data_IF_538216439310
#
_entry.id   IF_538216439310
#
_cell.length_a   1.000
_cell.length_b   1.000
_cell.length_c   1.000
_cell.angle_alpha   90.00
_cell.angle_beta   90.00
_cell.angle_gamma   90.00
#
_symmetry.space_group_name_H-M   'P 1'
#
loop_
_entity.id
_entity.type
_entity.pdbx_description
1 polymer ?
#
# COMPACT_ATOMS: atom_id res chain seq x y z
N UNK A 1 22.27 -25.46 5.55
CA UNK A 1 21.87 -24.46 4.69
C UNK A 1 22.32 -23.31 4.83
N UNK A 2 23.04 -22.05 5.06
CA UNK A 2 22.93 -21.14 5.09
C UNK A 2 22.05 -20.38 4.63
N UNK A 3 20.46 -19.76 4.52
CA UNK A 3 19.62 -19.20 4.09
C UNK A 3 20.08 -17.34 3.98
N UNK A 4 20.38 -17.03 2.41
CA UNK A 4 20.84 -16.02 1.69
C UNK A 4 20.25 -14.86 2.56
N UNK A 5 20.07 -13.39 3.02
CA UNK A 5 19.88 -12.47 3.71
C UNK A 5 18.84 -12.02 2.59
N UNK A 6 17.21 -11.35 3.08
CA UNK A 6 16.73 -11.45 1.92
C UNK A 6 16.85 -9.56 1.97
N UNK A 7 16.73 -8.80 1.37
CA UNK A 7 16.90 -7.21 1.03
C UNK A 7 15.65 -7.06 0.28
N UNK A 8 14.76 -6.15 1.30
CA UNK A 8 13.47 -5.49 0.56
C UNK A 8 13.31 -4.22 0.19
N UNK A 9 12.87 -3.95 -1.18
CA UNK A 9 12.94 -2.95 -1.92
C UNK A 9 11.03 -2.42 -2.08
N UNK A 10 10.86 -1.63 -2.32
CA UNK A 10 9.64 -1.08 -2.38
C UNK A 10 9.44 -0.03 -3.48
N UNK A 11 8.68 -0.13 -4.43
CA UNK A 11 8.66 1.06 -5.34
C UNK A 11 6.83 1.78 -5.65
N UNK A 12 6.63 3.05 -5.43
CA UNK A 12 5.59 3.11 -5.80
C UNK A 12 5.54 4.09 -7.08
N UNK A 13 4.36 3.56 -8.14
CA UNK A 13 3.98 4.19 -9.27
C UNK A 13 2.61 5.09 -9.27
N UNK A 14 2.55 6.09 -10.26
CA UNK A 14 1.25 6.76 -10.38
C UNK A 14 1.00 6.32 -12.01
N UNK A 15 0.03 5.79 -11.92
CA UNK A 15 -1.07 5.21 -13.52
C UNK A 15 -0.22 4.34 -14.12
N UNK A 16 1.08 4.21 -14.49
CA UNK A 16 2.08 3.33 -15.37
C UNK A 16 3.07 2.71 -14.59
N UNK A 17 2.92 1.45 -14.57
CA UNK A 17 4.81 0.60 -14.95
C UNK A 17 6.04 1.68 -15.54
N UNK A 18 5.77 2.25 -16.89
CA UNK A 18 6.49 3.21 -17.43
C UNK A 18 6.82 4.18 -16.68
N UNK A 19 6.00 4.93 -15.85
CA UNK A 19 6.93 6.24 -15.35
C UNK A 19 8.05 5.55 -14.14
N UNK A 20 8.74 6.96 -13.67
CA UNK A 20 9.97 6.91 -12.29
C UNK A 20 9.08 6.20 -11.53
N UNK A 21 9.26 5.65 -10.59
CA UNK A 21 8.72 5.73 -9.25
C UNK A 21 8.91 7.32 -8.15
N UNK A 22 7.55 7.30 -8.19
CA UNK A 22 7.46 8.25 -6.99
C UNK A 22 8.23 8.17 -5.75
N UNK A 23 8.06 7.03 -5.79
CA UNK A 23 9.20 6.46 -4.19
C UNK A 23 10.01 5.29 -4.25
N UNK A 24 11.03 5.17 -3.97
CA UNK A 24 12.03 4.11 -4.17
C UNK A 24 12.52 3.84 -2.65
N UNK A 25 12.15 3.20 -2.13
CA UNK A 25 12.81 2.37 -0.21
C UNK A 25 13.89 0.93 -0.33
N UNK A 26 14.35 1.14 0.42
CA UNK A 26 14.70 -0.12 0.61
C UNK A 26 15.43 -0.21 2.22
N UNK A 27 14.76 -1.47 2.65
CA UNK A 27 14.79 -2.11 4.00
C UNK A 27 15.24 -3.50 4.41
N UNK A 28 16.05 -3.85 5.18
CA UNK A 28 16.53 -4.75 6.23
C UNK A 28 15.68 -5.92 6.63
N UNK A 29 13.95 -5.36 6.62
CA UNK A 29 12.71 -6.00 6.98
C UNK A 29 11.91 -6.00 5.80
N UNK A 30 10.45 -6.91 6.18
CA UNK A 30 9.37 -6.78 5.10
C UNK A 30 8.97 -5.52 5.08
N UNK A 31 8.29 -5.04 3.93
CA UNK A 31 7.17 -4.18 3.73
C UNK A 31 5.70 -4.15 4.72
N UNK A 32 5.00 -3.66 5.09
CA UNK A 32 3.21 -4.40 5.30
C UNK A 32 3.08 -4.59 4.33
N UNK A 33 2.09 -5.32 4.76
CA UNK A 33 1.22 -6.31 3.48
C UNK A 33 0.23 -4.53 2.63
N UNK A 34 0.08 -5.26 1.77
CA UNK A 34 -0.69 -4.30 0.91
C UNK A 34 -1.90 -5.01 0.39
N UNK A 35 -2.75 -4.36 -0.50
CA UNK A 35 -4.16 -5.02 -1.40
C UNK A 35 -4.62 -4.01 -2.20
N UNK A 36 -4.64 -4.73 -3.73
CA UNK A 36 -5.59 -4.00 -4.61
C UNK A 36 -6.97 -3.63 -3.68
N UNK A 37 -7.19 -2.36 -4.17
CA UNK A 37 -8.42 -1.42 -3.96
C UNK A 37 -8.13 -0.93 -2.16
N UNK A 38 -6.98 -1.23 -1.81
CA UNK A 38 -6.96 -0.19 -0.50
C UNK A 38 -6.14 1.28 -0.89
N UNK A 39 -6.47 2.16 0.23
CA UNK A 39 -6.38 3.65 0.20
C UNK A 39 -4.69 3.73 0.72
N UNK A 40 -4.15 3.94 -0.34
CA UNK A 40 -2.81 4.33 -0.39
C UNK A 40 -2.38 5.86 0.70
N UNK A 41 -1.82 6.22 1.59
CA UNK A 41 -1.33 7.05 2.64
C UNK A 41 -0.38 7.86 1.70
N UNK A 42 -0.30 8.85 0.79
CA UNK A 42 0.12 9.56 0.55
C UNK A 42 1.11 11.20 1.05
N UNK A 43 0.61 11.42 2.18
CA UNK A 43 0.76 12.72 2.58
C UNK A 43 2.19 13.32 2.94
N UNK A 44 3.10 11.85 3.34
CA UNK A 44 4.48 12.16 3.53
C UNK A 44 5.31 12.19 2.04
N UNK A 45 4.89 11.42 0.79
CA UNK A 45 5.89 11.50 -0.55
C UNK A 45 5.58 12.53 -1.69
N UNK A 46 6.26 13.10 -1.71
CA UNK A 46 6.74 14.33 -2.45
C UNK A 46 6.85 13.99 -3.89
N UNK A 47 6.80 14.36 -5.27
CA UNK A 47 6.97 14.00 -6.15
C UNK A 47 5.57 13.42 -7.40
N UNK A 48 4.69 13.25 -6.71
CA UNK A 48 3.39 12.55 -7.36
C UNK A 48 3.26 14.07 -8.78
N UNK A 49 3.30 13.17 -9.93
CA UNK A 49 2.43 13.95 -11.12
C UNK A 49 1.55 15.07 -10.83
N UNK A 50 0.18 14.33 -10.02
CA UNK A 50 -0.93 15.06 -9.84
C UNK A 50 -1.26 14.30 -8.32
N UNK A 51 -1.81 15.52 -7.39
CA UNK A 51 -2.09 15.57 -6.27
C UNK A 51 -3.53 14.62 -6.46
N UNK A 52 -4.20 13.65 -5.23
CA UNK A 52 -6.11 13.84 -4.98
C UNK A 52 -6.50 14.85 -4.69
N UNK A 53 -7.52 15.47 -5.30
CA UNK A 53 -8.22 16.86 -4.76
C UNK A 53 -9.22 16.25 -3.14
N UNK A 54 -9.89 17.04 -2.57
CA UNK A 54 -10.29 16.78 -1.45
C UNK A 54 -11.36 16.07 -1.08
N UNK A 55 -11.85 15.22 -2.29
CA UNK A 55 -13.30 14.01 -2.49
C UNK A 55 -12.91 12.97 -3.43
N UNK A 56 -11.43 12.72 -3.05
CA UNK A 56 -10.02 11.99 -4.10
C UNK A 56 -9.38 11.35 -3.31
N UNK A 57 -8.86 9.92 -3.49
CA UNK A 57 -7.57 9.71 -2.71
C UNK A 57 -6.77 8.69 -3.73
N UNK A 58 -5.56 8.52 -3.72
CA UNK A 58 -5.00 7.10 -4.08
C UNK A 58 -5.38 6.11 -3.80
N UNK A 59 -5.91 5.36 -4.73
CA UNK A 59 -6.34 3.66 -4.44
C UNK A 59 -5.44 3.00 -5.02
N UNK A 60 -4.69 1.76 -4.25
CA UNK A 60 -3.77 0.35 -4.95
C UNK A 60 -4.59 -0.21 -6.26
N UNK A 61 -4.06 0.00 -7.18
CA UNK A 61 -4.64 -0.36 -8.66
C UNK A 61 -4.08 -2.02 -9.07
N UNK A 62 -2.82 -2.16 -8.78
CA UNK A 62 -2.22 -3.73 -9.08
C UNK A 62 -0.76 -3.47 -7.92
N UNK A 63 0.01 -4.62 -7.47
CA UNK A 63 0.88 -4.82 -7.11
C UNK A 63 1.80 -6.23 -7.66
N UNK A 64 2.55 -5.32 -7.85
CA UNK A 64 3.90 -6.58 -8.50
C UNK A 64 4.99 -6.96 -7.73
N UNK A 65 5.46 -8.37 -7.71
CA UNK A 65 6.45 -8.93 -6.76
C UNK A 65 7.52 -9.34 -7.86
N UNK A 66 9.15 -8.87 -7.50
CA UNK A 66 9.69 -8.91 -8.33
C UNK A 66 11.22 -9.90 -6.87
N UNK A 67 11.20 -10.62 -7.49
CA UNK A 67 12.46 -11.42 -6.58
C UNK A 67 13.93 -11.91 -7.67
N UNK A 68 14.28 -11.72 -7.10
CA UNK A 68 16.22 -11.77 -7.88
C UNK A 68 17.11 -12.72 -6.54
N UNK A 69 18.04 -13.49 -7.13
CA UNK A 69 19.46 -13.71 -6.45
C UNK A 69 20.46 -13.17 -6.73
N UNK A 70 21.41 -12.49 -6.18
CA UNK A 70 22.86 -11.80 -6.32
C UNK A 70 23.53 -13.12 -5.84
N UNK A 71 24.30 -14.06 -6.61
CA UNK A 71 24.94 -15.13 -6.40
C UNK A 71 26.01 -14.93 -4.96
N UNK A 72 26.14 -16.02 -4.04
CA UNK A 72 26.93 -15.72 -3.03
C UNK A 72 26.75 -14.59 -2.01
N UNK A 73 25.68 -13.40 -2.02
CA UNK A 73 25.38 -12.62 -1.45
C UNK A 73 23.53 -12.19 -0.95
N UNK A 74 23.03 -12.33 -1.35
CA UNK A 74 21.29 -11.79 -1.24
C UNK A 74 20.24 -11.97 -1.55
N UNK A 75 19.32 -12.32 -1.53
CA UNK A 75 18.02 -12.16 -1.69
C UNK A 75 17.15 -11.15 -1.94
N UNK A 76 17.05 -10.85 -3.21
CA UNK A 76 16.06 -9.27 -3.20
C UNK A 76 14.40 -9.78 -3.65
N UNK A 77 13.99 -9.21 -2.95
CA UNK A 77 12.46 -9.26 -2.96
C UNK A 77 12.35 -7.17 -2.98
N UNK A 78 11.46 -7.42 -4.21
CA UNK A 78 11.01 -5.66 -4.57
C UNK A 78 9.10 -6.19 -4.62
N UNK A 79 8.47 -4.98 -3.44
CA UNK A 79 7.38 -4.81 -3.66
C UNK A 79 7.02 -3.34 -5.12
N UNK A 80 6.26 -3.75 -5.91
CA UNK A 80 5.72 -2.71 -6.40
C UNK A 80 4.40 -2.11 -6.54
N UNK A 81 4.17 -1.01 -6.07
CA UNK A 81 2.54 -0.60 -6.31
C UNK A 81 1.97 0.32 -7.17
N UNK A 82 1.27 -0.08 -8.27
CA UNK A 82 0.25 0.72 -8.65
C UNK A 82 -0.30 1.30 -8.68
N UNK A 83 -0.53 3.07 -8.15
CA UNK A 83 -1.67 3.62 -7.82
C UNK A 83 -2.57 4.57 -8.69
N UNK A 84 -3.74 4.85 -8.49
CA UNK A 84 -4.39 5.92 -9.65
C UNK A 84 -5.25 6.44 -8.35
N UNK A 85 -5.75 7.47 -8.93
CA UNK A 85 -6.85 8.57 -7.89
C UNK A 85 -8.38 7.90 -8.34
N UNK A 86 -8.74 7.72 -7.55
CA UNK A 86 -10.19 7.33 -7.47
C UNK A 86 -10.65 8.63 -6.87
N UNK A 87 -11.95 8.43 -7.16
CA UNK A 87 -13.11 9.47 -6.06
C UNK A 87 -13.80 9.00 -4.91
N UNK A 88 -13.73 9.35 -3.85
CA UNK A 88 -14.08 8.73 -2.23
C UNK A 88 -15.35 8.70 -2.22
N UNK A 89 -16.26 7.38 -2.75
CA UNK A 89 -17.82 7.29 -2.22
C UNK A 89 -17.98 7.54 -0.58
N UNK A 90 -19.13 8.79 -0.62
CA UNK A 90 -19.58 9.19 0.89
C UNK A 90 -19.43 7.64 1.00
N UNK A 91 -19.29 6.99 3.00
CA UNK A 91 -19.47 6.04 3.73
C UNK A 91 -21.06 6.36 3.88
N UNK A 92 -21.88 5.68 3.47
CA UNK A 92 -22.89 5.30 3.90
C UNK A 92 -23.13 4.86 5.39
N UNK A 93 -23.07 5.80 6.44
CA UNK A 93 -23.05 5.16 7.40
C UNK A 93 -24.03 4.74 7.60
N UNK A 94 -24.55 2.70 7.59
CA UNK A 94 -25.91 2.40 8.18
C UNK A 94 -26.04 2.38 9.79
N UNK A 95 -26.33 3.42 9.92
CA UNK A 95 -27.10 3.54 11.45
C UNK A 95 -27.74 1.98 12.56
N UNK A 96 -26.60 1.24 12.10
CA UNK A 96 -26.62 -0.27 13.47
C UNK A 96 -27.08 0.46 14.86
N UNK A 97 -28.47 0.82 14.79
CA UNK A 97 -29.06 1.43 16.11
C UNK A 97 -28.27 0.17 17.39
N UNK A 98 -27.59 1.06 18.63
CA UNK A 98 -27.25 0.08 19.80
C UNK A 98 -28.42 -0.22 20.33
N UNK A 99 -28.35 -1.73 20.02
CA UNK A 99 -28.29 -2.45 20.96
C UNK A 99 -27.86 -2.11 22.62
N UNK A 100 -28.87 -1.37 23.38
CA UNK A 100 -28.25 -1.45 24.92
C UNK A 100 -28.60 -2.61 25.61
N UNK A 101 -28.18 -3.71 26.15
CA UNK A 101 -28.73 -4.66 26.77
C UNK A 101 -28.83 -4.12 28.50
N UNK A 102 -30.15 -4.12 28.39
CA UNK A 102 -30.96 -3.78 29.86
C UNK A 102 -30.18 -5.18 31.01
N UNK A 103 -29.25 -5.38 32.30
CA UNK A 103 -28.96 -5.58 32.60
C UNK A 103 -30.91 -6.31 33.85
N UNK A 104 -31.11 -7.14 33.37
CA UNK A 104 -32.04 -7.77 34.49
C UNK A 104 -32.00 -7.73 35.89
N UNK A 105 -32.72 -6.84 36.37
CA UNK A 105 -32.25 -6.42 37.91
C UNK A 105 -32.89 -8.06 38.72
N UNK A 106 -32.43 -8.82 39.31
CA UNK A 106 -32.20 -9.61 40.96
C UNK A 106 -33.17 -9.37 41.89
#
# INVERSE_FOLDING_TARGET
>A
MTSLPIQYHLEVYESSWMNTPVVAWQSDSPFPTLSVGEHFQHHAIKGWHRRPADNQTFQISEIEHVFWKITDSRIGHKLMVLVRIVDVKPQTVSARSPTYFSPSAS
#
